data_IF_319310125076
#
_entry.id   IF_319310125076
#
_cell.length_a   1.000
_cell.length_b   1.000
_cell.length_c   1.000
_cell.angle_alpha   90.00
_cell.angle_beta   90.00
_cell.angle_gamma   90.00
#
_symmetry.space_group_name_H-M   'P 1'
#
loop_
_entity.id
_entity.type
_entity.pdbx_description
1 polymer ?
#
# COMPACT_ATOMS: atom_id res chain seq x y z
N UNK A 1 10.14 -70.17 13.70
CA UNK A 1 10.64 -71.33 13.31
C UNK A 1 10.64 -71.37 11.31
N UNK A 2 11.88 -70.72 11.00
CA UNK A 2 13.41 -70.80 11.55
C UNK A 2 14.24 -69.85 10.45
N UNK A 3 14.75 -69.02 10.65
CA UNK A 3 16.09 -68.75 10.62
C UNK A 3 16.83 -68.12 9.15
N UNK A 4 17.53 -67.29 9.24
CA UNK A 4 18.65 -66.70 7.87
C UNK A 4 19.92 -67.78 8.03
N UNK A 5 20.64 -67.50 6.96
CA UNK A 5 21.91 -67.55 7.50
C UNK A 5 22.46 -66.42 6.87
N UNK A 6 23.41 -65.93 7.83
CA UNK A 6 25.07 -64.62 7.56
C UNK A 6 25.51 -65.17 6.57
N UNK A 7 26.15 -64.17 5.93
CA UNK A 7 27.39 -64.55 5.66
C UNK A 7 28.32 -63.03 5.23
N UNK A 8 29.29 -62.84 5.98
CA UNK A 8 30.03 -61.58 5.93
C UNK A 8 31.36 -61.73 5.06
N UNK A 9 32.19 -60.35 4.89
CA UNK A 9 33.12 -60.21 4.32
C UNK A 9 33.97 -60.85 3.10
N UNK A 10 33.73 -59.66 2.18
CA UNK A 10 35.45 -59.25 2.02
C UNK A 10 35.50 -57.56 1.33
N UNK A 11 36.30 -57.12 2.16
CA UNK A 11 36.80 -55.61 1.29
C UNK A 11 37.54 -55.64 0.04
N UNK A 12 37.18 -54.41 -0.24
CA UNK A 12 38.01 -54.09 -1.56
C UNK A 12 37.86 -52.34 -1.77
N UNK A 13 38.85 -51.52 -1.54
CA UNK A 13 38.89 -50.25 -1.14
C UNK A 13 39.12 -49.61 -2.88
N UNK A 14 39.00 -48.28 -2.95
CA UNK A 14 38.93 -47.41 -3.85
C UNK A 14 38.74 -47.72 -5.40
N UNK A 15 38.00 -46.58 -5.95
CA UNK A 15 38.54 -45.20 -5.94
C UNK A 15 37.16 -44.58 -6.56
N UNK A 16 37.02 -43.00 -5.87
CA UNK A 16 36.49 -41.67 -6.26
C UNK A 16 36.28 -41.56 -7.88
N UNK A 17 34.62 -41.11 -8.25
CA UNK A 17 34.08 -40.62 -9.23
C UNK A 17 32.88 -39.67 -8.38
N UNK A 18 33.28 -38.16 -8.57
CA UNK A 18 32.16 -37.73 -7.65
C UNK A 18 31.75 -36.65 -8.95
N UNK A 19 29.98 -37.69 -8.72
CA UNK A 19 28.79 -36.78 -9.41
C UNK A 19 28.56 -35.79 -9.33
N UNK A 20 28.49 -34.84 -9.81
CA UNK A 20 28.32 -33.46 -8.85
C UNK A 20 26.71 -33.42 -9.20
N UNK A 21 25.93 -33.15 -7.90
CA UNK A 21 24.65 -33.02 -8.32
C UNK A 21 24.40 -31.28 -8.47
N UNK A 22 23.99 -31.12 -9.33
CA UNK A 22 23.80 -29.70 -10.25
C UNK A 22 22.65 -29.34 -8.89
N UNK A 23 23.09 -27.71 -7.95
CA UNK A 23 22.05 -27.10 -7.74
C UNK A 23 21.52 -26.27 -8.32
N UNK A 24 20.21 -27.23 -9.25
CA UNK A 24 19.11 -26.80 -9.85
C UNK A 24 18.07 -26.65 -8.76
N UNK A 25 17.72 -26.94 -7.89
CA UNK A 25 16.64 -26.93 -7.10
C UNK A 25 16.18 -25.91 -6.19
N UNK A 26 17.37 -24.93 -6.02
CA UNK A 26 17.15 -23.42 -5.37
C UNK A 26 16.69 -22.48 -6.10
N UNK A 27 17.11 -22.59 -7.31
CA UNK A 27 16.87 -21.27 -8.21
C UNK A 27 15.25 -20.88 -8.91
N UNK A 28 14.26 -21.98 -8.90
CA UNK A 28 12.77 -22.17 -8.68
C UNK A 28 12.09 -21.98 -7.76
N UNK A 29 12.75 -22.21 -6.29
CA UNK A 29 12.30 -22.30 -5.21
C UNK A 29 12.34 -20.57 -4.50
N UNK A 30 13.52 -19.94 -5.13
CA UNK A 30 13.55 -18.42 -4.45
C UNK A 30 13.11 -17.61 -5.39
N UNK A 31 13.19 -17.80 -6.59
CA UNK A 31 11.94 -17.16 -7.89
C UNK A 31 10.26 -17.10 -7.70
N UNK A 32 10.20 -18.39 -7.26
CA UNK A 32 8.44 -18.33 -6.87
C UNK A 32 8.16 -17.95 -5.56
N UNK A 33 9.27 -17.72 -4.65
CA UNK A 33 8.76 -17.29 -3.04
C UNK A 33 9.33 -15.41 -3.44
N UNK A 34 9.79 -14.99 -4.62
CA UNK A 34 10.03 -14.06 -4.48
C UNK A 34 8.37 -13.28 -5.78
N UNK A 35 8.09 -14.31 -6.60
CA UNK A 35 6.96 -13.82 -7.17
C UNK A 35 5.78 -13.46 -5.82
N UNK A 36 5.86 -14.67 -4.93
CA UNK A 36 4.64 -14.51 -4.21
C UNK A 36 4.84 -13.51 -3.02
N UNK A 37 6.11 -13.02 -2.90
CA UNK A 37 6.69 -11.76 -1.84
C UNK A 37 6.16 -10.46 -2.54
N UNK A 38 6.27 -10.10 -3.80
CA UNK A 38 5.97 -9.26 -4.53
C UNK A 38 4.56 -9.21 -4.76
N UNK A 39 3.44 -10.40 -4.76
CA UNK A 39 1.94 -10.49 -4.93
C UNK A 39 1.48 -9.96 -3.55
N UNK A 40 2.09 -10.60 -2.55
CA UNK A 40 1.66 -9.99 -1.19
C UNK A 40 1.97 -8.44 -0.71
N UNK A 41 2.55 -8.46 -1.56
CA UNK A 41 3.11 -6.75 -1.40
C UNK A 41 1.99 -5.57 -2.08
N UNK A 42 1.94 -5.86 -3.18
CA UNK A 42 0.84 -5.19 -4.26
C UNK A 42 -0.85 -6.18 -3.64
N UNK A 43 -0.86 -6.74 -3.21
CA UNK A 43 -2.37 -7.25 -2.23
C UNK A 43 -2.89 -5.76 -0.96
N UNK A 44 -1.31 -5.97 -0.55
CA UNK A 44 -1.64 -4.62 0.25
C UNK A 44 -1.43 -3.22 -0.26
N UNK A 45 -0.80 -2.10 0.57
CA UNK A 45 -0.73 -0.76 0.67
C UNK A 45 1.10 -0.96 0.26
N UNK A 46 1.59 -0.20 -1.43
CA UNK A 46 2.86 -0.37 -1.16
C UNK A 46 3.32 1.27 -1.13
N UNK A 47 2.52 2.04 -0.48
CA UNK A 47 3.13 3.67 -0.35
C UNK A 47 3.31 4.40 -1.38
N UNK A 48 4.58 5.35 -1.21
CA UNK A 48 5.03 6.05 -2.02
C UNK A 48 5.74 5.53 -3.26
N UNK A 49 6.04 4.14 -3.48
CA UNK A 49 6.60 2.95 -4.55
C UNK A 49 5.39 2.70 -5.28
N UNK A 50 4.22 3.13 -5.46
CA UNK A 50 3.05 3.14 -6.68
C UNK A 50 3.55 4.54 -7.67
N UNK A 51 3.58 5.76 -7.01
CA UNK A 51 4.06 6.83 -7.38
C UNK A 51 5.77 6.86 -8.15
N UNK A 52 6.54 6.40 -7.65
CA UNK A 52 8.03 6.11 -7.89
C UNK A 52 7.96 4.95 -9.36
N UNK A 53 7.18 4.00 -9.40
CA UNK A 53 7.49 2.82 -10.18
C UNK A 53 7.12 3.98 -11.70
N UNK A 54 5.79 4.61 -11.28
CA UNK A 54 5.33 5.46 -12.59
C UNK A 54 6.36 6.40 -14.00
N UNK A 55 7.08 6.97 -12.30
CA UNK A 55 7.87 8.03 -13.32
C UNK A 55 9.04 6.91 -13.96
N UNK A 56 9.37 5.84 -13.59
CA UNK A 56 10.73 4.82 -13.66
C UNK A 56 9.89 4.09 -15.32
N UNK A 57 8.41 3.81 -15.16
CA UNK A 57 7.81 3.56 -16.84
C UNK A 57 8.20 4.32 -17.74
N UNK A 58 7.98 5.63 -17.30
CA UNK A 58 7.95 7.14 -18.03
C UNK A 58 9.23 7.75 -18.94
N UNK A 59 9.91 6.29 -18.07
CA UNK A 59 11.71 7.41 -18.53
C UNK A 59 12.22 6.16 -19.29
N UNK A 60 11.94 4.50 -18.73
CA UNK A 60 12.19 3.45 -19.52
C UNK A 60 11.48 3.59 -21.00
N UNK A 61 10.26 4.53 -21.73
CA UNK A 61 9.90 4.79 -22.93
C UNK A 61 10.72 5.95 -23.65
N UNK A 62 11.88 6.51 -23.22
CA UNK A 62 12.43 7.49 -23.31
C UNK A 62 14.19 7.03 -23.78
N UNK A 63 14.18 5.15 -23.38
CA UNK A 63 15.40 5.19 -23.59
C UNK A 63 15.72 4.34 -24.40
N UNK A 64 14.47 3.37 -24.83
CA UNK A 64 14.35 2.36 -26.02
C UNK A 64 15.28 2.74 -27.43
N UNK A 65 16.39 3.00 -27.33
CA UNK A 65 17.06 3.69 -28.13
C UNK A 65 18.58 3.06 -28.67
N UNK A 66 18.87 2.30 -27.33
CA UNK A 66 20.30 1.66 -27.71
C UNK A 66 20.19 0.10 -27.54
N UNK A 67 19.37 -0.31 -27.55
CA UNK A 67 19.24 -1.64 -28.00
C UNK A 67 19.75 -2.36 -29.56
N UNK A 68 20.64 -1.59 -30.15
CA UNK A 68 20.84 -1.47 -31.39
C UNK A 68 22.55 -1.48 -31.95
N UNK A 69 23.07 -2.04 -30.95
CA UNK A 69 24.65 -2.01 -31.08
C UNK A 69 25.01 -2.86 -30.13
N UNK A 70 24.22 -4.42 -30.17
CA UNK A 70 25.13 -5.44 -29.54
C UNK A 70 24.50 -6.82 -30.57
N UNK A 71 24.66 -7.29 -32.21
CA UNK A 71 24.59 -8.41 -32.58
C UNK A 71 25.17 -8.78 -33.92
N UNK A 72 26.44 -8.98 -34.20
CA UNK A 72 27.48 -9.29 -34.89
C UNK A 72 28.64 -9.41 -34.55
N UNK A 73 29.98 -10.04 -33.95
CA UNK A 73 29.99 -11.35 -34.49
C UNK A 73 30.64 -11.80 -33.48
N UNK A 74 30.38 -13.47 -33.55
CA UNK A 74 31.59 -14.33 -32.93
C UNK A 74 32.46 -14.61 -33.61
N UNK A 75 33.87 -15.10 -32.79
CA UNK A 75 34.93 -16.16 -33.31
C UNK A 75 35.88 -15.90 -34.50
N UNK A 76 37.47 -15.89 -34.19
CA UNK A 76 37.94 -16.73 -33.19
C UNK A 76 39.75 -16.16 -33.34
N UNK A 77 39.94 -16.67 -32.49
CA UNK A 77 41.54 -17.28 -32.35
C UNK A 77 42.51 -16.06 -32.62
N UNK A 78 43.56 -15.87 -31.73
CA UNK A 78 44.90 -16.30 -31.88
C UNK A 78 46.07 -15.30 -32.18
N UNK A 79 46.86 -15.08 -31.33
CA UNK A 79 48.43 -14.41 -31.36
C UNK A 79 48.26 -12.62 -31.70
N UNK A 80 49.13 -12.14 -30.45
CA UNK A 80 50.51 -11.98 -30.33
C UNK A 80 51.00 -10.38 -30.99
N UNK A 81 51.61 -9.44 -29.69
CA UNK A 81 52.60 -8.53 -30.45
C UNK A 81 52.14 -7.38 -30.95
N UNK A 82 51.93 -5.90 -30.74
CA UNK A 82 53.33 -5.42 -29.77
C UNK A 82 53.36 -3.36 -29.89
N UNK A 83 53.69 -3.08 -28.94
CA UNK A 83 54.18 -2.27 -28.62
C UNK A 83 54.27 -0.69 -28.89
N UNK A 84 53.12 -0.02 -28.18
CA UNK A 84 53.78 1.19 -28.66
C UNK A 84 54.89 2.13 -29.28
N UNK A 85 54.30 3.77 -29.86
CA UNK A 85 54.95 4.86 -30.21
C UNK A 85 54.48 5.04 -31.56
N UNK A 86 54.88 6.58 -31.99
CA UNK A 86 55.05 7.73 -31.24
C UNK A 86 54.16 8.84 -32.06
N UNK A 87 54.25 10.33 -31.11
CA UNK A 87 54.15 11.48 -31.85
C UNK A 87 55.20 12.01 -32.60
N UNK A 88 55.44 12.46 -34.17
CA UNK A 88 56.04 13.57 -34.32
C UNK A 88 55.38 14.07 -35.64
N UNK A 89 55.45 15.50 -35.73
CA UNK A 89 54.95 16.69 -36.75
C UNK A 89 55.58 16.76 -38.04
N UNK A 90 54.54 16.81 -39.36
CA UNK A 90 55.26 18.40 -39.85
C UNK A 90 54.67 19.03 -41.11
N UNK A 91 54.49 19.85 -41.20
CA UNK A 91 54.55 20.51 -42.57
C UNK A 91 53.59 20.03 -43.81
N UNK A 92 53.35 21.07 -44.98
CA UNK A 92 52.91 22.48 -45.29
C UNK A 92 52.13 23.44 -46.02
N UNK A 93 52.02 24.82 -45.22
CA UNK A 93 51.74 26.21 -45.99
C UNK A 93 50.22 26.17 -47.31
N UNK A 94 49.46 26.73 -47.14
CA UNK A 94 49.41 28.46 -46.74
C UNK A 94 48.71 28.91 -48.65
N UNK A 95 47.88 29.50 -48.31
CA UNK A 95 47.83 30.59 -49.35
C UNK A 95 46.52 31.01 -49.45
N UNK A 96 46.02 32.81 -49.88
CA UNK A 96 45.26 33.56 -49.01
C UNK A 96 44.04 33.80 -50.28
N UNK A 97 42.68 34.34 -49.87
CA UNK A 97 41.84 34.61 -50.60
C UNK A 97 42.00 36.11 -51.13
N UNK A 98 40.72 37.03 -52.52
CA UNK A 98 39.52 37.40 -52.14
C UNK A 98 38.45 37.79 -52.89
N UNK A 99 37.27 38.29 -52.45
CA UNK A 99 36.25 38.69 -53.71
C UNK A 99 36.19 39.37 -54.27
N UNK A 100 35.55 40.43 -55.18
CA UNK A 100 33.58 40.18 -55.26
C UNK A 100 32.95 40.38 -56.82
N UNK A 101 31.69 40.51 -56.41
CA UNK A 101 30.34 40.80 -57.25
C UNK A 101 29.40 40.82 -57.62
N UNK A 102 27.98 41.33 -56.74
CA UNK A 102 26.69 41.61 -57.68
C UNK A 102 25.80 41.24 -58.44
N UNK A 103 24.78 40.78 -57.96
CA UNK A 103 23.19 41.76 -58.53
C UNK A 103 21.66 41.31 -58.43
N UNK A 104 21.21 40.99 -57.63
CA UNK A 104 19.52 42.18 -57.70
C UNK A 104 18.20 41.43 -58.98
N UNK A 105 17.47 41.87 -58.03
CA UNK A 105 16.03 42.06 -57.77
C UNK A 105 14.93 40.65 -57.95
N UNK A 106 13.73 40.51 -56.94
CA UNK A 106 12.98 39.86 -57.41
C UNK A 106 11.74 41.69 -57.88
N UNK A 107 10.95 40.83 -58.30
CA UNK A 107 8.79 40.90 -57.46
C UNK A 107 7.90 40.08 -57.59
N UNK A 108 7.27 40.22 -56.85
CA UNK A 108 5.92 39.27 -56.86
C UNK A 108 4.95 39.05 -57.98
N UNK A 109 3.84 38.00 -58.28
CA UNK A 109 2.48 38.33 -57.85
C UNK A 109 1.80 36.46 -58.67
N UNK A 110 1.11 36.34 -57.53
CA UNK A 110 -0.34 35.95 -57.59
C UNK A 110 -1.02 34.15 -57.91
N UNK A 111 -0.84 33.92 -56.93
CA UNK A 111 -1.58 32.36 -56.58
C UNK A 111 -2.59 31.89 -57.86
N UNK A 112 -1.94 30.34 -57.94
CA UNK A 112 -3.47 29.42 -58.13
C UNK A 112 -3.30 27.89 -57.23
N UNK A 113 -4.75 27.29 -56.60
CA UNK A 113 -4.82 26.56 -56.12
C UNK A 113 -4.28 25.46 -56.22
N UNK A 114 -4.04 24.67 -54.67
CA UNK A 114 -4.64 23.20 -54.47
C UNK A 114 -3.79 22.59 -53.62
N UNK A 115 -3.44 22.44 -52.62
CA UNK A 115 -3.31 21.01 -51.28
C UNK A 115 -2.48 20.21 -51.66
N UNK A 116 -2.17 19.49 -50.38
CA UNK A 116 -2.42 19.98 -48.95
C UNK A 116 -0.67 19.29 -48.12
N UNK A 117 -0.62 20.32 -47.01
CA UNK A 117 0.48 19.85 -46.15
C UNK A 117 0.55 18.94 -45.53
N UNK A 118 2.17 18.75 -45.76
CA UNK A 118 2.72 17.45 -44.63
C UNK A 118 2.18 18.47 -43.47
N UNK A 119 1.26 17.38 -43.11
CA UNK A 119 1.16 17.72 -41.34
C UNK A 119 2.64 17.07 -40.56
N UNK A 120 3.51 17.73 -40.01
CA UNK A 120 3.93 17.72 -38.32
C UNK A 120 3.13 16.78 -37.55
N UNK A 121 3.33 15.51 -37.72
CA UNK A 121 2.68 14.60 -36.59
C UNK A 121 3.27 14.89 -35.45
N UNK A 122 2.99 16.08 -34.28
CA UNK A 122 3.49 16.66 -33.01
C UNK A 122 3.05 15.20 -32.35
N UNK A 123 4.25 14.74 -32.05
CA UNK A 123 4.01 13.93 -30.50
C UNK A 123 3.25 14.54 -29.66
N UNK A 124 2.24 14.42 -29.77
CA UNK A 124 1.37 15.14 -28.21
C UNK A 124 2.60 14.58 -26.86
N UNK A 125 3.41 15.29 -26.08
CA UNK A 125 4.07 15.22 -24.84
C UNK A 125 2.60 14.78 -24.03
N UNK A 126 2.66 13.90 -23.47
CA UNK A 126 1.85 13.33 -22.35
C UNK A 126 2.43 14.34 -21.32
N UNK A 127 1.78 15.98 -21.23
CA UNK A 127 2.19 16.48 -20.40
C UNK A 127 2.15 15.73 -18.61
N UNK A 128 2.92 14.95 -18.37
CA UNK A 128 3.04 14.66 -17.29
C UNK A 128 2.88 15.51 -16.31
N UNK A 129 2.36 15.73 -14.89
CA UNK A 129 2.15 16.45 -13.93
C UNK A 129 3.57 16.69 -12.50
N UNK A 130 4.02 17.57 -12.14
CA UNK A 130 5.64 17.74 -11.36
C UNK A 130 5.21 17.17 -10.60
N UNK A 131 6.15 16.16 -10.29
CA UNK A 131 6.12 14.98 -8.88
C UNK A 131 6.11 15.70 -7.92
N UNK A 132 6.08 16.85 -7.27
CA UNK A 132 5.79 17.36 -6.64
C UNK A 132 4.34 17.62 -6.16
N UNK A 133 3.68 18.00 -7.20
CA UNK A 133 1.95 17.91 -7.62
C UNK A 133 1.54 16.78 -7.35
N UNK A 134 1.53 15.42 -7.94
CA UNK A 134 1.34 14.00 -7.86
C UNK A 134 1.43 13.86 -6.60
N UNK A 135 2.41 14.37 -5.54
CA UNK A 135 2.51 13.80 -4.46
C UNK A 135 1.78 14.73 -3.39
N UNK A 136 1.32 15.63 -3.38
CA UNK A 136 0.42 16.78 -2.74
C UNK A 136 -1.17 16.21 -3.08
N UNK A 137 -1.08 15.65 -4.51
CA UNK A 137 -2.69 15.35 -4.69
C UNK A 137 -2.90 14.31 -4.00
N UNK A 138 -1.57 13.39 -4.14
CA UNK A 138 -2.13 12.24 -3.25
C UNK A 138 -2.04 12.42 -1.51
N UNK A 139 -1.40 13.08 -1.21
CA UNK A 139 -1.63 13.44 0.08
C UNK A 139 -2.81 13.76 0.60
N UNK A 140 -3.57 15.16 0.00
CA UNK A 140 -4.73 15.42 -0.17
C UNK A 140 -6.35 14.41 -0.46
N UNK A 141 -5.76 13.68 -1.21
CA UNK A 141 -7.04 12.18 -1.25
C UNK A 141 -6.79 11.23 -0.34
N UNK A 142 -5.65 11.19 0.31
CA UNK A 142 -5.66 10.10 1.09
C UNK A 142 -6.14 10.68 2.71
N UNK A 143 -5.78 12.23 2.98
CA UNK A 143 -6.47 12.79 3.97
C UNK A 143 -8.13 12.79 4.22
N UNK A 144 -8.43 13.00 3.16
CA UNK A 144 -10.19 13.51 2.36
C UNK A 144 -10.71 11.70 2.49
N UNK A 145 -10.35 11.39 2.18
CA UNK A 145 -10.23 9.60 2.28
C UNK A 145 -10.38 8.81 3.80
N UNK A 146 -9.30 9.55 4.33
CA UNK A 146 -9.14 8.66 5.74
C UNK A 146 -10.29 9.66 6.81
N UNK A 147 -10.72 10.53 6.63
CA UNK A 147 -11.48 11.33 7.40
C UNK A 147 -12.70 10.66 7.30
N UNK A 148 -13.16 10.64 5.92
CA UNK A 148 -14.47 9.61 5.46
C UNK A 148 -14.45 8.00 6.32
N UNK A 149 -13.65 8.17 6.12
CA UNK A 149 -13.86 6.40 6.45
C UNK A 149 -13.13 6.57 8.04
N UNK A 150 -12.84 7.51 8.79
CA UNK A 150 -12.69 7.56 10.45
C UNK A 150 -14.28 7.77 10.72
N UNK A 151 -15.02 8.93 10.16
CA UNK A 151 -16.77 9.16 10.17
C UNK A 151 -17.41 7.72 10.11
N UNK A 152 -17.23 7.03 8.80
CA UNK A 152 -17.82 5.95 8.38
C UNK A 152 -17.59 4.91 9.56
N UNK A 153 -16.20 4.44 10.29
CA UNK A 153 -16.32 4.04 11.92
C UNK A 153 -16.88 4.52 12.76
N UNK A 154 -17.05 5.85 13.01
CA UNK A 154 -18.09 6.36 13.86
C UNK A 154 -19.47 5.88 13.74
N UNK A 155 -19.75 5.86 12.80
CA UNK A 155 -20.92 5.83 12.85
C UNK A 155 -21.89 4.25 12.31
N UNK A 156 -20.91 3.12 11.83
CA UNK A 156 -21.26 2.01 11.95
C UNK A 156 -20.94 1.67 14.07
N UNK A 157 -19.79 2.22 14.72
CA UNK A 157 -20.00 1.93 16.19
C UNK A 157 -21.28 2.35 17.09
N UNK A 158 -21.72 3.76 16.10
CA UNK A 158 -23.04 4.31 17.24
C UNK A 158 -24.08 3.28 16.20
N UNK A 159 -24.12 2.74 15.13
CA UNK A 159 -25.41 1.85 14.34
C UNK A 159 -25.21 0.60 15.23
N UNK A 160 -24.21 -0.25 15.41
CA UNK A 160 -24.22 -1.55 15.78
C UNK A 160 -24.25 -1.60 17.24
N UNK A 161 -23.73 -0.52 17.86
CA UNK A 161 -23.35 -0.56 19.26
C UNK A 161 -24.92 -0.24 20.28
N UNK A 162 -24.48 -0.08 21.42
CA UNK A 162 -25.86 -0.03 22.61
C UNK A 162 -26.89 0.72 22.65
N UNK A 163 -26.81 1.65 21.21
CA UNK A 163 -27.80 3.11 21.28
C UNK A 163 -28.85 2.52 20.05
N UNK A 164 -28.36 1.70 19.28
CA UNK A 164 -28.95 1.81 17.78
C UNK A 164 -28.72 0.13 17.96
N UNK A 165 -28.55 -0.85 17.36
CA UNK A 165 -29.32 -2.37 16.94
C UNK A 165 -28.34 -3.18 18.41
N UNK A 166 -27.72 -2.63 19.17
CA UNK A 166 -27.04 -3.65 20.43
C UNK A 166 -26.07 -5.08 20.01
N UNK A 167 -26.07 -4.94 18.74
CA UNK A 167 -25.19 -6.34 18.46
C UNK A 167 -23.99 -6.05 19.64
N UNK A 168 -23.31 -4.49 19.28
CA UNK A 168 -21.88 -4.58 20.06
C UNK A 168 -21.61 -3.40 21.12
N UNK A 169 -20.82 -3.68 21.97
CA UNK A 169 -20.64 -3.66 23.24
C UNK A 169 -19.38 -3.47 23.64
N UNK A 170 -18.86 -2.50 24.61
CA UNK A 170 -17.69 -2.56 25.56
C UNK A 170 -17.35 -3.50 25.96
N UNK A 171 -18.39 -4.11 26.75
CA UNK A 171 -18.43 -5.48 28.08
C UNK A 171 -18.47 -7.09 26.85
N UNK A 172 -18.71 -6.97 25.83
CA UNK A 172 -18.84 -8.13 24.57
C UNK A 172 -17.73 -7.98 23.76
N UNK A 173 -17.33 -9.60 23.54
CA UNK A 173 -16.66 -10.33 22.20
C UNK A 173 -17.11 -9.57 21.47
N UNK A 174 -18.00 -9.58 20.81
CA UNK A 174 -18.59 -8.49 19.91
C UNK A 174 -18.05 -6.81 20.15
N UNK A 175 -17.09 -6.68 19.98
CA UNK A 175 -16.27 -4.86 20.42
C UNK A 175 -17.26 -4.27 18.87
N UNK A 176 -16.78 -2.87 19.77
CA UNK A 176 -17.43 -1.47 18.77
C UNK A 176 -16.79 -1.87 17.61
N UNK A 177 -15.55 -1.98 17.26
CA UNK A 177 -14.91 -1.64 15.84
C UNK A 177 -15.27 -3.01 14.96
N UNK A 178 -15.83 -4.15 15.47
CA UNK A 178 -15.84 -5.80 14.81
C UNK A 178 -16.59 -5.53 13.52
N UNK A 179 -18.12 -4.39 13.18
CA UNK A 179 -18.62 -3.85 12.75
C UNK A 179 -17.71 -3.22 11.33
N UNK A 180 -17.46 -2.35 11.82
CA UNK A 180 -16.17 -1.42 10.45
C UNK A 180 -14.70 -2.36 10.41
N UNK A 181 -14.80 -3.24 10.80
CA UNK A 181 -13.16 -3.81 10.77
C UNK A 181 -14.54 -5.44 9.41
N UNK A 182 -15.04 -5.38 9.29
CA UNK A 182 -16.03 -6.56 8.14
C UNK A 182 -16.30 -5.73 7.58
N UNK A 183 -16.89 -5.01 7.22
CA UNK A 183 -17.14 -3.86 6.25
C UNK A 183 -15.76 -3.39 5.63
N UNK A 184 -15.01 -3.17 5.98
CA UNK A 184 -14.01 -2.04 5.20
C UNK A 184 -13.04 -3.77 5.12
N UNK A 185 -12.98 -4.53 5.57
CA UNK A 185 -12.32 -5.67 5.33
C UNK A 185 -13.14 -6.45 3.43
N UNK A 186 -14.46 -6.58 3.88
CA UNK A 186 -14.86 -6.91 2.47
C UNK A 186 -15.07 -5.94 1.31
N UNK A 187 -15.13 -4.59 1.67
CA UNK A 187 -14.91 -4.07 0.77
C UNK A 187 -13.37 -3.20 0.11
N UNK A 188 -12.49 -3.68 1.04
CA UNK A 188 -10.98 -4.28 0.42
C UNK A 188 -10.73 -4.79 -0.45
N UNK A 189 -11.61 -6.20 -0.15
CA UNK A 189 -11.99 -7.05 -1.52
C UNK A 189 -12.33 -6.80 -2.74
N UNK A 190 -13.60 -5.71 -2.71
CA UNK A 190 -14.09 -5.38 -3.93
C UNK A 190 -13.01 -3.98 -4.50
N UNK A 191 -12.57 -3.31 -3.82
CA UNK A 191 -12.08 -1.98 -4.66
C UNK A 191 -10.31 -2.25 -4.28
N UNK A 192 -9.75 -2.72 -3.11
CA UNK A 192 -8.20 -2.83 -2.73
C UNK A 192 -8.29 -3.85 -3.59
N UNK A 193 -8.96 -5.47 -3.84
CA UNK A 193 -8.27 -6.48 -4.57
C UNK A 193 -8.84 -6.54 -5.68
N UNK A 194 -10.11 -6.92 -6.26
CA UNK A 194 -10.76 -6.71 -7.76
C UNK A 194 -10.63 -5.83 -8.79
N UNK A 195 -11.41 -4.70 -8.10
CA UNK A 195 -11.37 -3.62 -9.09
C UNK A 195 -10.27 -2.54 -9.26
N UNK A 196 -9.49 -2.76 -8.40
CA UNK A 196 -7.95 -1.48 -7.82
C UNK A 196 -7.55 -1.22 -9.32
N UNK A 197 -7.23 -2.18 -9.70
CA UNK A 197 -6.98 -2.27 -11.12
C UNK A 197 -7.64 -0.83 -12.20
N UNK A 198 -9.02 -1.37 -12.33
CA UNK A 198 -9.99 -0.50 -13.27
C UNK A 198 -10.03 0.56 -12.49
N UNK A 199 -10.28 1.04 -10.97
CA UNK A 199 -10.23 2.25 -10.48
C UNK A 199 -9.13 2.70 -11.18
N UNK A 200 -7.91 2.04 -10.63
CA UNK A 200 -6.46 3.10 -11.27
C UNK A 200 -6.48 3.39 -12.75
N UNK A 201 -7.29 2.97 -13.76
CA UNK A 201 -7.19 3.18 -14.63
C UNK A 201 -7.67 4.57 -15.07
N UNK A 202 -8.95 4.71 -13.97
CA UNK A 202 -9.81 6.44 -14.05
C UNK A 202 -8.64 7.38 -13.46
N UNK A 203 -8.30 6.71 -12.21
CA UNK A 203 -7.64 8.26 -11.42
C UNK A 203 -6.68 6.74 -10.14
N UNK A 204 -5.23 7.14 -10.69
CA UNK A 204 -4.85 6.27 -9.72
C UNK A 204 -4.95 7.17 -8.15
N UNK A 205 -4.57 8.37 -7.98
CA UNK A 205 -5.18 9.06 -6.62
C UNK A 205 -6.34 8.65 -5.90
N UNK A 206 -7.59 8.23 -6.74
CA UNK A 206 -8.57 7.95 -6.24
C UNK A 206 -8.41 6.38 -5.59
N UNK A 207 -7.63 5.28 -6.40
CA UNK A 207 -7.69 3.82 -6.03
C UNK A 207 -6.53 4.24 -4.87
N UNK A 208 -5.18 4.75 -4.84
CA UNK A 208 -5.24 4.99 -3.31
C UNK A 208 -5.28 5.77 -2.39
N UNK A 209 -6.78 6.79 -2.78
CA UNK A 209 -7.40 7.23 -2.11
C UNK A 209 -8.41 6.74 -0.90
N UNK A 210 -9.47 5.80 -1.81
CA UNK A 210 -10.39 4.97 -1.68
C UNK A 210 -9.59 3.18 -0.89
N UNK A 211 -8.92 2.67 -1.36
CA UNK A 211 -8.00 1.50 -0.36
C UNK A 211 -7.32 1.94 0.71
N UNK A 212 -6.44 2.87 0.60
CA UNK A 212 -4.91 3.42 1.62
C UNK A 212 -5.95 4.62 3.00
N UNK A 213 -6.66 5.01 1.66
CA UNK A 213 -7.21 5.98 3.05
C UNK A 213 -8.27 5.83 3.51
N UNK A 214 -9.44 5.05 2.93
CA UNK A 214 -11.11 5.28 3.19
C UNK A 214 -10.74 3.95 3.84
N UNK A 215 -10.51 2.78 3.25
CA UNK A 215 -10.76 1.70 4.09
C UNK A 215 -10.23 1.37 4.57
N UNK A 216 -8.75 1.85 4.75
CA UNK A 216 -7.37 1.65 5.55
C UNK A 216 -8.03 2.34 6.86
N UNK A 217 -8.96 3.63 7.07
CA UNK A 217 -9.20 4.35 8.42
C UNK A 217 -10.56 3.76 9.02
N UNK A 218 -11.35 2.83 7.62
CA UNK A 218 -12.43 2.36 8.13
C UNK A 218 -12.03 1.12 9.41
N UNK A 219 -11.55 0.39 9.20
CA UNK A 219 -11.15 -0.67 10.13
C UNK A 219 -9.96 -0.37 10.87
N UNK A 220 -9.92 -0.69 11.99
CA UNK A 220 -8.65 -0.30 13.32
C UNK A 220 -8.33 -1.78 13.57
N UNK A 221 -6.77 -2.05 13.94
CA UNK A 221 -6.71 -2.85 14.49
C UNK A 221 -6.16 -2.39 16.07
N UNK A 222 -6.03 -1.04 16.05
CA UNK A 222 -5.00 -0.78 17.46
C UNK A 222 -6.63 -0.62 18.22
N UNK A 223 -7.90 -0.30 17.99
CA UNK A 223 -8.97 -0.28 18.80
C UNK A 223 -9.79 -1.41 19.06
N UNK A 224 -9.31 -2.80 18.07
CA UNK A 224 -9.30 -3.98 18.29
C UNK A 224 -8.71 -4.13 19.68
N UNK A 225 -7.30 -4.30 19.16
CA UNK A 225 -6.56 -4.61 20.17
C UNK A 225 -6.28 -3.77 21.60
N UNK A 226 -6.78 -2.89 21.35
CA UNK A 226 -7.17 -1.86 23.14
C UNK A 226 -8.55 -2.71 23.68
N UNK A 227 -9.49 -2.89 22.67
CA UNK A 227 -10.25 -3.12 23.66
C UNK A 227 -9.79 -4.64 24.00
N UNK A 228 -9.14 -5.88 23.57
CA UNK A 228 -8.85 -6.58 24.05
C UNK A 228 -8.12 -6.42 25.72
N UNK A 229 -7.48 -5.48 25.69
CA UNK A 229 -6.63 -5.26 26.52
C UNK A 229 -7.63 -5.34 28.14
N UNK A 230 -8.46 -4.20 27.61
CA UNK A 230 -9.76 -3.82 28.67
C UNK A 230 -10.31 -4.76 29.11
N UNK A 231 -10.49 -5.61 28.31
CA UNK A 231 -11.11 -7.08 29.06
C UNK A 231 -10.32 -7.78 29.50
N UNK A 232 -9.25 -8.19 28.93
CA UNK A 232 -8.44 -8.72 29.97
C UNK A 232 -7.61 -7.77 31.51
N UNK A 233 -8.02 -6.34 31.37
CA UNK A 233 -7.71 -5.73 32.54
C UNK A 233 -8.70 -5.97 33.88
N UNK A 234 -10.06 -5.92 32.53
CA UNK A 234 -11.48 -6.33 34.10
C UNK A 234 -11.28 -7.41 34.73
N UNK A 235 -10.37 -8.62 34.16
CA UNK A 235 -10.21 -9.80 34.54
C UNK A 235 -11.38 -11.02 33.39
N UNK A 236 -11.72 -10.55 32.37
CA UNK A 236 -12.49 -11.09 31.38
C UNK A 236 -11.35 -11.90 30.20
N UNK A 237 -9.90 -11.90 30.81
CA UNK A 237 -9.39 -12.92 29.62
C UNK A 237 -9.84 -13.22 28.57
N UNK A 238 -10.64 -14.73 29.01
CA UNK A 238 -11.27 -15.54 27.90
C UNK A 238 -12.44 -14.81 26.76
N UNK A 239 -12.75 -13.66 27.17
CA UNK A 239 -13.34 -12.48 26.17
C UNK A 239 -12.16 -12.09 25.52
N UNK A 240 -11.24 -11.35 25.66
CA UNK A 240 -10.04 -11.12 25.55
C UNK A 240 -9.57 -11.73 23.99
N UNK A 241 -9.38 -13.37 24.36
CA UNK A 241 -8.83 -14.27 23.79
C UNK A 241 -10.14 -14.69 22.27
N UNK A 242 -11.38 -14.69 23.10
CA UNK A 242 -12.51 -14.89 22.31
C UNK A 242 -12.69 -13.73 21.00
N UNK A 243 -12.54 -12.55 21.46
CA UNK A 243 -12.54 -11.26 20.49
C UNK A 243 -11.30 -11.49 19.88
N UNK A 244 -9.95 -11.67 20.26
CA UNK A 244 -9.19 -12.27 19.06
C UNK A 244 -9.43 -13.19 17.84
N UNK A 245 -9.87 -14.20 18.27
CA UNK A 245 -10.43 -15.21 17.55
C UNK A 245 -11.38 -14.52 16.48
N UNK A 246 -12.58 -14.30 17.20
CA UNK A 246 -13.83 -13.90 16.10
C UNK A 246 -13.29 -13.06 15.03
N UNK A 247 -12.48 -11.78 16.06
CA UNK A 247 -12.16 -10.41 14.85
C UNK A 247 -11.18 -10.77 13.94
N UNK A 248 -10.29 -12.29 14.17
CA UNK A 248 -9.78 -12.29 13.03
C UNK A 248 -10.43 -13.43 11.88
N UNK A 249 -11.13 -14.33 12.07
CA UNK A 249 -12.12 -15.15 11.35
C UNK A 249 -12.82 -14.54 10.67
N UNK A 250 -13.70 -13.27 11.04
CA UNK A 250 -14.80 -12.65 10.83
C UNK A 250 -14.09 -11.90 9.86
N UNK A 251 -13.12 -11.00 10.34
CA UNK A 251 -12.61 -10.40 8.81
C UNK A 251 -12.07 -10.90 7.67
N UNK A 252 -11.63 -12.37 8.00
CA UNK A 252 -10.80 -12.95 6.73
C UNK A 252 -11.77 -13.36 6.06
N UNK A 253 -12.84 -13.84 6.75
CA UNK A 253 -14.11 -14.48 6.06
C UNK A 253 -14.77 -13.28 5.11
N UNK A 254 -14.56 -11.66 5.91
CA UNK A 254 -15.40 -11.16 4.66
C UNK A 254 -14.40 -10.53 3.71
N UNK A 255 -13.19 -10.34 3.99
CA UNK A 255 -12.62 -10.17 2.17
C UNK A 255 -12.57 -11.45 1.42
N UNK A 256 -12.56 -12.14 1.68
CA UNK A 256 -13.06 -13.66 1.26
C UNK A 256 -13.96 -13.88 0.30
N UNK A 257 -15.49 -12.98 0.78
CA UNK A 257 -16.65 -13.04 0.68
C UNK A 257 -16.35 -11.70 -0.39
N UNK A 258 -16.04 -11.15 -0.30
CA UNK A 258 -15.69 -9.10 -0.82
C UNK A 258 -15.16 -9.75 -2.29
N UNK A 259 -14.20 -10.36 -1.84
CA UNK A 259 -13.33 -11.10 -3.23
C UNK A 259 -13.80 -11.66 -4.70
N UNK A 260 -14.81 -13.16 -3.67
CA UNK A 260 -15.76 -13.68 -4.49
C UNK A 260 -17.27 -13.19 -5.54
N UNK A 261 -17.42 -12.07 -4.41
CA UNK A 261 -18.58 -11.44 -4.43
C UNK A 261 -18.44 -10.05 -5.45
N UNK A 262 -17.22 -9.37 -5.92
CA UNK A 262 -16.66 -8.66 -6.68
C UNK A 262 -16.17 -9.24 -8.19
N UNK A 263 -15.86 -10.53 -7.97
CA UNK A 263 -15.32 -11.65 -8.55
C UNK A 263 -16.73 -11.73 -9.99
N UNK A 264 -17.61 -12.37 -9.19
CA UNK A 264 -19.18 -12.14 -9.76
C UNK A 264 -19.83 -11.24 -9.79
N UNK A 265 -19.52 -10.01 -10.04
CA UNK A 265 -20.62 -9.02 -10.02
C UNK A 265 -19.18 -8.24 -11.59
N UNK A 266 -18.11 -8.62 -12.02
CA UNK A 266 -17.33 -8.14 -13.14
C UNK A 266 -17.64 -9.63 -14.04
N UNK A 267 -17.84 -10.74 -13.68
CA UNK A 267 -18.46 -11.66 -14.85
C UNK A 267 -19.93 -11.32 -15.21
N UNK A 268 -20.75 -10.61 -14.47
CA UNK A 268 -22.15 -10.17 -14.77
C UNK A 268 -22.05 -9.14 -15.32
N UNK A 269 -21.14 -8.01 -15.12
CA UNK A 269 -20.82 -7.22 -16.30
C UNK A 269 -20.29 -6.96 -17.38
N UNK A 270 -19.03 -8.12 -17.22
CA UNK A 270 -18.96 -8.62 -19.36
C UNK A 270 -20.21 -9.35 -19.76
N UNK A 271 -20.91 -10.75 -19.21
CA UNK A 271 -21.85 -11.01 -19.91
C UNK A 271 -22.96 -9.87 -20.50
N UNK A 272 -22.96 -8.61 -19.43
CA UNK A 272 -23.75 -7.55 -20.29
C UNK A 272 -23.32 -6.58 -20.94
N UNK A 273 -22.04 -6.36 -21.45
CA UNK A 273 -21.50 -5.39 -21.98
C UNK A 273 -21.03 -5.98 -23.00
N UNK A 274 -21.34 -7.56 -23.32
CA UNK A 274 -21.08 -8.66 -24.86
C UNK A 274 -22.20 -7.86 -25.69
N UNK A 275 -23.44 -7.64 -24.66
CA UNK A 275 -24.86 -7.43 -26.02
C UNK A 275 -24.72 -5.76 -26.43
N UNK A 276 -23.81 -4.61 -25.77
CA UNK A 276 -23.81 -3.03 -26.45
C UNK A 276 -22.17 -2.75 -27.10
N UNK A 277 -22.16 -2.34 -28.59
CA UNK A 277 -20.94 -1.90 -29.05
C UNK A 277 -20.64 -0.76 -28.06
N UNK A 278 -19.36 -0.63 -27.63
CA UNK A 278 -18.45 0.13 -26.75
C UNK A 278 -18.47 1.68 -27.45
N UNK A 279 -19.11 2.21 -27.12
CA UNK A 279 -19.20 3.95 -27.26
C UNK A 279 -17.61 5.03 -26.82
N UNK A 280 -17.04 5.03 -27.01
CA UNK A 280 -15.92 6.15 -26.61
C UNK A 280 -15.50 6.07 -25.44
N UNK A 281 -14.54 5.57 -25.02
CA UNK A 281 -14.19 6.71 -23.46
C UNK A 281 -13.85 7.72 -23.76
N UNK A 282 -14.49 8.83 -23.47
CA UNK A 282 -14.36 10.13 -23.60
C UNK A 282 -13.19 10.52 -23.60
N UNK A 283 -12.18 11.10 -23.98
CA UNK A 283 -10.61 11.36 -23.73
C UNK A 283 -10.97 12.51 -23.23
N UNK A 284 -11.16 13.03 -21.92
CA UNK A 284 -11.14 14.06 -21.00
C UNK A 284 -9.54 14.43 -20.74
N UNK A 285 -9.16 15.34 -21.17
CA UNK A 285 -8.00 16.00 -21.10
C UNK A 285 -6.89 15.29 -19.85
N UNK A 286 -6.37 14.35 -20.01
CA UNK A 286 -5.83 14.03 -18.92
C UNK A 286 -5.68 14.92 -17.51
N UNK A 287 -4.53 15.74 -18.07
CA UNK A 287 -3.73 16.62 -17.01
C UNK A 287 -4.83 17.79 -16.34
N UNK A 288 -5.93 18.18 -17.20
CA UNK A 288 -6.95 19.36 -17.12
C UNK A 288 -8.05 18.46 -15.82
N UNK A 289 -8.45 16.76 -16.08
CA UNK A 289 -8.94 16.06 -15.14
C UNK A 289 -8.34 15.84 -13.68
N UNK A 290 -7.05 16.02 -13.94
CA UNK A 290 -6.35 15.74 -12.30
C UNK A 290 -6.63 16.50 -11.53
N UNK A 291 -6.29 18.35 -12.22
CA UNK A 291 -5.94 19.23 -11.86
C UNK A 291 -7.15 19.73 -11.12
N UNK A 292 -8.70 19.51 -11.61
CA UNK A 292 -9.93 19.75 -11.57
C UNK A 292 -10.03 18.59 -10.37
N UNK A 293 -9.54 17.64 -10.39
CA UNK A 293 -9.81 16.56 -9.35
C UNK A 293 -9.28 16.84 -8.29
N UNK A 294 -7.63 17.18 -8.07
CA UNK A 294 -7.32 17.88 -6.99
C UNK A 294 -7.94 19.04 -6.29
N UNK A 295 -8.07 20.27 -6.91
CA UNK A 295 -8.79 21.00 -6.23
C UNK A 295 -10.13 20.75 -5.78
N UNK A 296 -10.81 20.16 -6.21
CA UNK A 296 -12.37 19.39 -5.73
C UNK A 296 -11.72 18.40 -4.75
N UNK A 297 -10.76 17.51 -4.71
CA UNK A 297 -10.49 17.04 -3.36
C UNK A 297 -9.95 18.52 -2.72
N UNK A 298 -9.41 19.15 -2.59
CA UNK A 298 -9.21 20.00 -1.52
C UNK A 298 -9.76 20.97 -0.97
N UNK A 299 -11.00 21.52 -1.94
CA UNK A 299 -12.27 21.84 -1.26
C UNK A 299 -12.98 21.22 -0.29
N UNK A 300 -13.44 19.88 -0.73
CA UNK A 300 -13.63 19.11 0.13
C UNK A 300 -13.02 18.75 1.49
N UNK A 301 -11.79 18.63 1.68
CA UNK A 301 -10.56 18.61 2.69
C UNK A 301 -10.66 19.97 3.68
N UNK A 302 -10.93 20.88 2.82
CA UNK A 302 -11.14 22.25 3.83
C UNK A 302 -12.50 22.30 4.43
N UNK A 303 -13.52 22.08 3.78
CA UNK A 303 -14.95 21.91 4.30
C UNK A 303 -14.99 20.72 5.27
N UNK A 304 -14.28 19.78 5.26
CA UNK A 304 -14.24 18.77 6.50
C UNK A 304 -13.78 19.33 7.46
N UNK A 305 -12.43 20.09 7.30
CA UNK A 305 -11.67 19.97 8.40
C UNK A 305 -12.51 21.58 9.06
N UNK A 306 -13.29 22.55 8.31
CA UNK A 306 -14.20 23.74 8.57
C UNK A 306 -14.87 23.32 9.74
N UNK A 307 -15.61 22.49 9.10
CA UNK A 307 -16.85 21.59 10.08
C UNK A 307 -16.64 20.86 11.00
N UNK A 308 -15.45 19.89 10.97
CA UNK A 308 -15.02 19.45 12.30
C UNK A 308 -14.74 20.51 13.27
N UNK A 309 -13.95 21.84 12.89
CA UNK A 309 -13.41 22.67 13.74
C UNK A 309 -14.51 23.34 14.38
N UNK A 310 -15.91 23.68 13.66
CA UNK A 310 -16.62 24.38 13.93
C UNK A 310 -17.86 23.47 14.73
N UNK A 311 -18.15 22.41 14.40
CA UNK A 311 -18.61 21.38 15.75
C UNK A 311 -17.62 20.91 16.91
N UNK A 312 -16.64 20.96 16.88
CA UNK A 312 -15.65 20.51 17.88
C UNK A 312 -16.12 21.72 19.01
N UNK A 313 -15.80 22.88 18.55
CA UNK A 313 -15.59 24.16 19.03
C UNK A 313 -17.23 24.32 19.94
N UNK A 314 -18.50 23.97 19.68
CA UNK A 314 -19.57 24.15 20.02
C UNK A 314 -19.88 23.04 20.82
N UNK A 315 -18.91 21.62 20.37
CA UNK A 315 -19.33 20.21 21.37
C UNK A 315 -18.08 19.98 22.67
N UNK A 316 -17.27 20.77 22.71
CA UNK A 316 -16.02 20.53 23.18
C UNK A 316 -16.25 20.66 24.99
N UNK A 317 -17.15 21.61 25.32
CA UNK A 317 -16.90 21.83 26.80
C UNK A 317 -18.24 20.65 27.00
N UNK A 318 -18.61 19.82 26.82
CA UNK A 318 -20.12 18.76 26.76
C UNK A 318 -18.77 17.35 26.69
N UNK A 319 -17.99 17.24 26.32
CA UNK A 319 -17.07 16.16 26.56
C UNK A 319 -17.72 14.83 26.25
N UNK A 320 -18.52 15.24 24.87
CA UNK A 320 -19.15 13.76 24.73
C UNK A 320 -18.73 12.70 23.37
N UNK A 321 -19.12 11.94 22.77
CA UNK A 321 -18.54 11.14 21.82
C UNK A 321 -18.24 11.89 20.35
N UNK A 322 -19.44 12.60 20.63
CA UNK A 322 -19.06 14.01 19.21
C UNK A 322 -17.88 14.75 19.18
N UNK A 323 -17.57 15.14 20.58
CA UNK A 323 -16.29 15.87 20.64
C UNK A 323 -14.85 15.39 20.34
N UNK A 324 -14.80 14.15 20.71
CA UNK A 324 -13.79 12.98 19.98
C UNK A 324 -14.31 12.58 18.61
N UNK A 325 -14.93 12.57 17.99
CA UNK A 325 -15.54 12.18 16.54
C UNK A 325 -14.89 13.77 15.99
N UNK A 326 -14.95 15.01 16.30
CA UNK A 326 -14.71 16.10 15.78
C UNK A 326 -13.03 16.36 16.02
N UNK A 327 -12.72 16.29 16.84
CA UNK A 327 -11.27 16.33 17.26
C UNK A 327 -10.28 15.61 16.46
N UNK A 328 -11.23 14.38 16.61
CA UNK A 328 -10.45 12.91 15.60
C UNK A 328 -10.31 13.05 13.68
N UNK A 329 -11.14 13.76 13.48
CA UNK A 329 -11.17 14.11 12.33
C UNK A 329 -10.00 15.18 11.89
N UNK A 330 -9.78 16.24 12.53
CA UNK A 330 -8.89 16.91 13.06
C UNK A 330 -7.37 16.50 12.74
N UNK A 331 -7.15 15.74 13.36
CA UNK A 331 -5.89 14.35 13.40
C UNK A 331 -5.91 13.15 12.80
N UNK A 332 -7.29 12.97 11.82
CA UNK A 332 -6.97 11.53 11.48
C UNK A 332 -5.85 11.23 9.98
N UNK A 333 -5.44 12.63 9.66
CA UNK A 333 -4.89 12.98 8.04
C UNK A 333 -3.32 12.14 8.30
N UNK A 334 -2.73 13.02 9.54
CA UNK A 334 -1.18 12.34 9.99
C UNK A 334 -1.22 11.00 10.22
N UNK A 335 -2.41 10.54 10.44
CA UNK A 335 -2.11 8.95 10.60
C UNK A 335 -1.95 8.00 9.74
N UNK A 336 -3.07 8.26 8.55
CA UNK A 336 -3.05 8.05 7.52
C UNK A 336 -1.94 8.08 6.37
N UNK A 337 -1.17 9.10 6.36
CA UNK A 337 0.02 9.42 6.11
C UNK A 337 0.83 8.68 6.27
N UNK A 338 1.46 8.77 7.60
CA UNK A 338 2.35 7.82 8.45
C UNK A 338 2.08 6.25 7.95
N UNK A 339 1.03 5.68 7.70
CA UNK A 339 0.33 4.39 7.36
C UNK A 339 1.12 4.34 6.56
N UNK A 340 0.65 5.46 4.70
CA UNK A 340 1.09 5.04 3.73
C UNK A 340 2.92 5.27 3.36
N UNK A 341 3.25 6.20 4.55
CA UNK A 341 5.07 6.39 4.41
C UNK A 341 5.36 4.78 5.08
N UNK A 342 4.73 4.26 5.84
CA UNK A 342 5.13 2.86 6.30
C UNK A 342 5.07 1.71 5.22
N UNK A 343 3.81 1.76 4.37
CA UNK A 343 3.63 0.94 3.58
C UNK A 343 5.00 0.87 2.57
N UNK A 344 5.93 1.88 2.20
CA UNK A 344 7.38 1.81 1.25
C UNK A 344 7.84 0.46 2.17
N UNK A 345 7.34 -0.11 3.21
CA UNK A 345 8.70 -0.69 3.79
C UNK A 345 8.19 -2.22 3.36
N UNK A 346 6.57 -2.59 2.90
CA UNK A 346 5.78 -3.57 2.80
C UNK A 346 6.87 -4.21 1.14
N UNK A 347 7.59 -5.75 1.76
CA UNK A 347 7.98 -6.56 0.66
C UNK A 347 9.40 -6.02 0.11
N UNK A 348 9.91 -5.39 0.59
CA UNK A 348 11.44 -4.84 0.91
C UNK A 348 12.54 -6.10 1.79
N UNK A 349 11.93 -7.18 2.36
CA UNK A 349 12.79 -7.99 3.48
C UNK A 349 13.63 -7.21 4.37
N UNK A 350 14.42 -7.99 5.21
CA UNK A 350 15.29 -7.34 6.21
C UNK A 350 16.49 -8.09 5.96
N UNK A 351 17.65 -6.92 6.33
CA UNK A 351 18.86 -7.25 6.02
C UNK A 351 19.82 -6.99 5.28
N UNK A 352 21.42 -6.82 4.78
CA UNK A 352 22.05 -6.30 4.00
C UNK A 352 21.73 -6.23 2.64
N UNK A 353 21.58 -8.03 2.01
CA UNK A 353 20.95 -8.34 0.89
C UNK A 353 19.21 -8.20 0.66
N UNK A 354 18.47 -7.58 1.75
CA UNK A 354 17.60 -7.79 1.87
C UNK A 354 16.62 -8.95 1.03
N UNK A 355 16.98 -9.59 1.30
CA UNK A 355 16.78 -11.50 0.82
C UNK A 355 15.94 -12.11 1.43
N UNK A 356 16.34 -12.01 3.13
CA UNK A 356 15.10 -12.88 3.88
C UNK A 356 13.98 -11.76 4.15
N UNK A 357 12.75 -12.82 5.21
CA UNK A 357 11.67 -12.16 5.14
C UNK A 357 10.49 -11.38 4.49
N UNK A 358 11.00 -11.05 2.67
CA UNK A 358 10.27 -10.28 1.98
C UNK A 358 8.89 -10.67 2.22
N UNK A 359 7.99 -11.75 2.32
CA UNK A 359 7.12 -11.76 2.45
C UNK A 359 6.50 -11.31 3.65
N UNK A 360 6.79 -10.96 4.70
CA UNK A 360 6.43 -10.10 5.78
C UNK A 360 5.99 -8.21 4.95
N UNK A 361 4.70 -7.86 5.08
CA UNK A 361 4.66 -6.70 4.88
C UNK A 361 4.86 -5.80 6.13
N UNK A 362 6.12 -5.37 6.43
CA UNK A 362 7.21 -4.92 7.29
C UNK A 362 6.64 -3.32 7.75
N UNK A 363 5.79 -2.79 6.79
CA UNK A 363 4.85 -1.23 6.68
C UNK A 363 3.65 -1.43 7.65
N UNK A 364 3.27 -2.37 7.13
CA UNK A 364 1.94 -2.65 7.85
C UNK A 364 1.96 -3.27 9.30
N UNK A 365 2.75 -3.93 9.35
CA UNK A 365 3.00 -4.68 11.18
C UNK A 365 3.35 -3.07 11.40
N UNK A 366 4.41 -2.56 11.27
CA UNK A 366 4.86 -1.65 12.59
C UNK A 366 3.80 -0.54 12.37
N UNK A 367 3.24 -0.46 11.71
CA UNK A 367 2.04 0.44 11.47
C UNK A 367 1.02 0.32 12.59
N UNK A 368 0.21 -1.11 12.52
CA UNK A 368 -0.33 -1.79 13.49
C UNK A 368 0.21 -1.82 15.16
N UNK A 369 1.21 -2.29 15.39
CA UNK A 369 1.83 -2.35 16.46
C UNK A 369 2.04 -0.91 17.47
N UNK A 370 3.04 -0.26 16.62
CA UNK A 370 3.38 0.64 17.24
C UNK A 370 1.67 1.55 17.57
N UNK A 371 0.97 2.00 16.71
CA UNK A 371 -0.30 2.80 17.00
C UNK A 371 -0.90 1.49 18.15
N UNK A 372 -1.57 0.50 18.46
CA UNK A 372 -1.43 -0.24 19.35
C UNK A 372 -0.65 0.02 20.45
N UNK A 373 0.58 0.54 20.45
CA UNK A 373 1.58 0.84 21.80
C UNK A 373 1.01 2.07 22.13
N UNK A 374 0.99 2.99 21.10
CA UNK A 374 0.81 4.20 21.46
C UNK A 374 -0.82 4.57 22.05
N UNK A 375 -1.96 3.84 21.66
CA UNK A 375 -3.13 3.78 21.91
C UNK A 375 -3.15 3.04 23.78
N UNK A 376 -2.82 2.03 23.87
CA UNK A 376 -2.57 1.75 25.29
C UNK A 376 -1.56 2.64 26.38
N UNK A 377 -0.14 3.62 25.40
CA UNK A 377 -0.26 4.30 26.57
C UNK A 377 -0.80 5.76 26.89
N UNK A 378 -1.88 6.25 26.02
CA UNK A 378 -2.69 7.21 26.11
C UNK A 378 -4.22 6.66 26.91
N UNK A 379 -4.34 5.14 26.89
CA UNK A 379 -5.59 4.55 27.85
C UNK A 379 -4.86 4.94 29.05
N UNK A 380 -3.63 4.45 29.68
CA UNK A 380 -3.15 4.40 31.10
C UNK A 380 -3.11 5.83 31.08
N UNK A 381 -2.79 6.77 30.72
CA UNK A 381 -2.72 8.14 30.70
C UNK A 381 -3.91 8.92 31.14
N UNK A 382 -4.91 8.25 30.01
CA UNK A 382 -6.21 8.65 30.43
C UNK A 382 -7.22 8.25 32.00
N UNK A 383 -6.68 7.13 32.89
CA UNK A 383 -6.60 6.48 33.97
C UNK A 383 -5.70 6.87 34.85
N UNK A 384 -4.82 7.90 34.77
CA UNK A 384 -4.14 8.28 35.69
C UNK A 384 -4.01 9.58 35.90
N UNK A 385 -4.47 10.90 35.01
CA UNK A 385 -4.83 11.80 34.79
C UNK A 385 -6.65 12.05 35.41
N UNK A 386 -7.34 11.50 35.03
CA UNK A 386 -9.03 11.25 35.02
C UNK A 386 -9.73 12.93 34.68
N UNK A 387 -8.96 13.36 34.17
CA UNK A 387 -9.44 14.34 33.67
C UNK A 387 -10.30 15.08 32.73
N UNK A 388 -11.91 15.64 32.38
CA UNK A 388 -12.11 15.38 30.99
C UNK A 388 -11.52 16.27 30.04
N UNK A 389 -10.70 17.14 30.09
CA UNK A 389 -9.79 17.47 28.62
C UNK A 389 -8.70 16.53 28.24
N UNK A 390 -7.97 15.82 29.58
CA UNK A 390 -7.41 14.59 29.08
C UNK A 390 -7.64 14.06 28.27
N UNK A 391 -9.10 13.32 28.68
CA UNK A 391 -10.12 12.05 28.39
C UNK A 391 -10.25 12.39 26.74
N UNK A 392 -10.98 14.21 26.38
CA UNK A 392 -11.38 14.08 25.40
C UNK A 392 -10.11 14.45 24.55
N UNK A 393 -9.30 14.91 24.76
CA UNK A 393 -8.21 14.97 23.51
C UNK A 393 -7.05 13.72 23.58
N UNK A 394 -7.40 12.61 24.46
CA UNK A 394 -6.35 11.32 24.53
C UNK A 394 -7.41 10.37 23.86
N UNK A 395 -8.75 10.20 23.96
CA UNK A 395 -10.00 9.63 23.15
C UNK A 395 -10.24 9.99 21.92
N UNK A 396 -9.69 11.40 21.05
CA UNK A 396 -10.03 11.91 19.58
C UNK A 396 -8.28 11.71 19.06
N UNK A 397 -7.67 11.54 20.19
CA UNK A 397 -6.16 11.17 19.11
C UNK A 397 -6.33 9.00 19.07
N UNK A 398 -6.54 8.64 19.72
CA UNK A 398 -7.12 7.53 20.14
C UNK A 398 -7.75 6.90 18.79
N UNK A 399 -9.14 7.72 18.68
CA UNK A 399 -9.68 7.54 17.90
C UNK A 399 -9.42 7.95 16.06
N UNK A 400 -9.00 9.78 15.78
CA UNK A 400 -8.51 9.82 14.81
C UNK A 400 -7.33 9.01 14.24
N UNK A 401 -5.80 9.80 14.76
CA UNK A 401 -4.77 9.63 14.56
C UNK A 401 -3.95 7.90 14.52
N UNK A 402 -4.27 7.54 16.15
CA UNK A 402 -4.40 6.13 15.99
C UNK A 402 -5.21 5.01 14.93
N UNK A 403 -6.24 5.33 15.24
CA UNK A 403 -7.16 4.42 14.40
C UNK A 403 -6.96 4.63 13.02
N UNK A 404 -6.34 5.61 12.41
CA UNK A 404 -6.07 6.00 11.07
C UNK A 404 -4.75 5.19 10.59
N UNK A 405 -3.91 5.50 11.60
CA UNK A 405 -2.78 4.87 11.55
C UNK A 405 -2.31 3.04 11.46
N UNK A 406 -3.57 2.47 12.26
CA UNK A 406 -3.97 1.49 12.02
C UNK A 406 -4.69 0.52 10.89
N UNK A 407 -4.49 -0.54 10.69
CA UNK A 407 -5.75 -0.94 9.87
C UNK A 407 -6.24 -2.79 9.81
N UNK A 408 -7.00 -3.16 9.37
CA UNK A 408 -7.86 -4.78 9.55
C UNK A 408 -7.61 -4.44 7.84
N UNK A 409 -8.08 -3.87 7.21
CA UNK A 409 -8.31 -4.14 5.84
C UNK A 409 -7.25 -4.79 4.96
N UNK A 410 -5.88 -3.67 5.51
CA UNK A 410 -4.96 -3.79 4.79
C UNK A 410 -4.54 -5.13 5.35
N UNK A 411 -4.36 -5.50 6.75
CA UNK A 411 -3.50 -6.83 7.27
C UNK A 411 -4.32 -8.22 6.85
N UNK A 412 -5.94 -7.78 6.26
CA UNK A 412 -6.70 -8.97 5.45
C UNK A 412 -6.36 -8.81 3.87
N UNK A 413 -6.31 -8.24 3.29
CA UNK A 413 -5.75 -8.12 1.87
C UNK A 413 -4.25 -9.02 2.15
N UNK A 414 -3.27 -8.66 2.88
CA UNK A 414 -1.77 -9.05 2.55
C UNK A 414 -1.91 -10.72 3.58
N UNK A 415 -3.20 -11.06 4.51
CA UNK A 415 -3.55 -12.32 4.88
C UNK A 415 -4.45 -13.03 3.59
N UNK A 416 -5.00 -12.34 3.01
CA UNK A 416 -5.48 -13.64 1.95
C UNK A 416 -4.49 -13.82 0.90
N UNK A 417 -3.84 -12.91 0.54
CA UNK A 417 -2.70 -12.95 -0.50
C UNK A 417 -1.79 -14.06 -0.24
N UNK A 418 -1.18 -14.09 0.98
CA UNK A 418 -0.55 -14.98 1.59
C UNK A 418 -1.14 -16.60 1.90
N UNK A 419 -2.29 -16.75 2.19
CA UNK A 419 -3.44 -17.50 1.78
C UNK A 419 -3.71 -18.21 0.42
N UNK A 420 -3.51 -17.50 -0.56
CA UNK A 420 -3.79 -18.10 -1.59
C UNK A 420 -2.38 -18.25 -2.14
N UNK A 421 -0.99 -18.24 -1.56
CA UNK A 421 0.12 -18.70 -1.83
C UNK A 421 0.74 -19.97 -1.72
N UNK A 422 1.80 -20.23 -2.11
CA UNK A 422 2.39 -21.76 -1.88
C UNK A 422 2.70 -22.05 -0.73
N UNK A 423 2.67 -21.02 0.26
CA UNK A 423 2.95 -21.07 2.18
C UNK A 423 1.52 -20.50 2.66
N UNK A 424 0.20 -21.45 2.97
CA UNK A 424 -0.90 -20.50 3.43
C UNK A 424 -0.82 -20.50 4.99
N UNK A 425 0.28 -21.15 5.51
CA UNK A 425 0.58 -20.91 7.00
C UNK A 425 1.44 -19.68 7.10
N UNK A 426 2.20 -19.09 6.64
CA UNK A 426 2.49 -17.91 6.70
C UNK A 426 1.66 -16.38 7.18
N UNK A 427 0.35 -16.44 6.28
CA UNK A 427 -0.93 -15.89 6.79
C UNK A 427 -1.14 -15.65 8.13
N UNK A 428 -1.33 -17.38 8.76
CA UNK A 428 -1.70 -16.99 10.50
C UNK A 428 -0.31 -16.69 11.07
N UNK A 429 1.01 -17.07 10.80
CA UNK A 429 1.98 -16.50 11.62
C UNK A 429 2.38 -15.26 11.81
N UNK A 430 2.12 -14.71 10.31
CA UNK A 430 2.07 -13.06 10.55
C UNK A 430 0.92 -12.40 11.64
N UNK A 431 -0.70 -12.56 10.76
CA UNK A 431 -1.44 -12.05 11.92
C UNK A 431 -1.76 -12.43 13.43
N UNK A 432 -1.21 -13.86 13.83
CA UNK A 432 -0.81 -14.14 15.34
C UNK A 432 0.31 -13.52 15.80
N UNK A 433 1.45 -13.50 15.21
CA UNK A 433 2.42 -12.32 15.53
C UNK A 433 2.11 -10.83 15.86
N UNK A 434 1.32 -10.61 14.52
CA UNK A 434 0.89 -9.01 14.88
C UNK A 434 0.04 -8.65 16.01
N UNK A 435 -0.65 -9.99 15.86
CA UNK A 435 -1.76 -9.91 17.58
C UNK A 435 -1.22 -10.02 18.58
N UNK A 436 -0.23 -10.64 18.51
CA UNK A 436 0.56 -11.26 20.20
C UNK A 436 1.88 -10.38 20.58
N UNK A 437 2.45 -9.73 19.64
CA UNK A 437 3.07 -9.04 20.18
C UNK A 437 2.41 -7.55 20.70
N UNK A 438 1.31 -7.03 19.81
CA UNK A 438 0.67 -6.16 20.25
C UNK A 438 -0.19 -6.14 21.64
N UNK A 439 -0.45 -7.25 22.32
CA UNK A 439 -1.44 -7.69 22.92
C UNK A 439 -0.14 -7.63 24.36
N UNK A 440 0.59 -8.17 23.97
CA UNK A 440 1.99 -7.86 25.07
C UNK A 440 2.45 -7.20 25.44
N UNK A 441 2.60 -6.23 24.68
CA UNK A 441 3.79 -4.80 25.06
C UNK A 441 2.34 -3.87 25.24
N UNK A 442 1.24 -4.46 25.18
CA UNK A 442 -0.10 -3.63 25.62
C UNK A 442 -0.54 -3.93 27.31
N UNK A 443 -0.35 -5.04 27.22
CA UNK A 443 -0.43 -5.80 28.70
C UNK A 443 0.39 -4.71 29.79
N UNK A 444 1.98 -5.16 29.32
CA UNK A 444 2.90 -4.15 30.11
C UNK A 444 2.62 -2.84 30.52
N UNK A 445 1.72 -2.02 29.09
CA UNK A 445 2.08 -0.57 28.96
C UNK A 445 0.78 -0.47 29.40
N UNK A 446 -0.51 -1.08 29.77
CA UNK A 446 -1.74 -0.55 30.18
C UNK A 446 -2.42 -1.79 31.34
N UNK A 447 -2.71 -2.85 31.31
CA UNK A 447 -3.06 -3.97 32.02
C UNK A 447 -2.15 -3.97 33.22
N UNK A 448 -1.02 -3.90 33.50
CA UNK A 448 0.33 -4.07 34.66
C UNK A 448 -0.14 -2.51 35.22
N UNK A 449 -0.35 -1.75 34.67
CA UNK A 449 -0.57 -0.06 35.65
C UNK A 449 -1.43 -0.13 36.57
N UNK A 450 -3.04 -0.47 35.36
CA UNK A 450 -4.15 -0.82 35.84
C UNK A 450 -4.35 -1.71 37.23
N UNK A 451 -3.51 -3.17 37.26
CA UNK A 451 -3.29 -3.62 38.21
C UNK A 451 -2.73 -3.05 39.41
N UNK A 452 -1.36 -2.44 39.22
CA UNK A 452 -1.03 -2.54 40.44
C UNK A 452 -1.93 -1.06 41.10
N UNK A 453 -1.81 0.17 40.36
CA UNK A 453 -2.27 1.08 40.78
C UNK A 453 -3.76 1.56 41.59
N UNK A 454 -4.14 -0.02 40.63
CA UNK A 454 -6.01 -0.03 41.04
C UNK A 454 -6.63 1.10 40.17
N UNK A 455 -6.22 1.88 38.85
CA UNK A 455 -6.58 2.84 38.33
C UNK A 455 -8.04 2.15 37.99
N UNK A 456 -9.47 1.61 38.62
CA UNK A 456 -11.03 1.73 38.40
C UNK A 456 -11.08 2.65 37.35
#
# INVERSE_FOLDING_TARGET
MDQEPDRAMSFSRESSGGSSLSLSRSLPLQINNDVDSESVSEAGDIGDRSLRRRHSAGRSSRLSVDDLIEQGTNDTSGQEHDVLHDLRALNTTSVVKPLPVNLTASPLQTKSLLSPATNKLGKEEERVLPKSLEYISCLIHLAVFGILGAITRYLLQKLFGPTGAQVTSDGSILYLDLPSNMVGSFLMGWFGVVFKADIGKVSEFLAIGLSTGYLGSLTTFSGWNQKMLDLSADGQWLHAVLGFLLGLFLTSYSIILGVETAKGFRWLLHRRASSEERNSCLKVNTLRSHIVSMILMLLLLVALLTASSVLLVKKFDKGTSEAQLWLGCLVAAPGVWLRWFLARLNGRGLGEDRQHLRWIPFGTLIANVAAACVMAALATLKKSVNTRTCNTVASSIQFGLLGCLSTVSTLMAEFNAMRESDCPWRAYAYASFTIAVSFAVGTVIYSVPVWVEGFN
#
